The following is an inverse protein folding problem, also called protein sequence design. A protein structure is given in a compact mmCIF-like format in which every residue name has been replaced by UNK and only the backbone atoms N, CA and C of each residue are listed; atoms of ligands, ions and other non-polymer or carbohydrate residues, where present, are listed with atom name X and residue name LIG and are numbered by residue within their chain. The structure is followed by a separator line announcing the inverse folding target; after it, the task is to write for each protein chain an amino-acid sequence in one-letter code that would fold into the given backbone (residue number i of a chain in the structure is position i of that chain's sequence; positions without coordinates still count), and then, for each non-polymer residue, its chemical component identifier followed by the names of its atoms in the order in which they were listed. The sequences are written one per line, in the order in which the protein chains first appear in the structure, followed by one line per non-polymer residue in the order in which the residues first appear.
data_IF_876849404358
#
_entry.id   IF_876849404358
#
_cell.length_a   1.000
_cell.length_b   1.000
_cell.length_c   1.000
_cell.angle_alpha   90.00
_cell.angle_beta   90.00
_cell.angle_gamma   90.00
#
_symmetry.space_group_name_H-M   'P 1'
#
loop_
_entity.id
_entity.type
_entity.pdbx_description
1 polymer ?
#
# COMPACT_ATOMS: atom_id res chain seq x y z
N UNK A 1 -2.56 -11.04 -4.26
CA UNK A 1 -2.38 -10.06 -3.55
C UNK A 1 -3.52 -8.59 -4.19
N UNK A 2 -3.72 -7.84 -3.50
CA UNK A 2 -4.02 -6.76 -3.57
C UNK A 2 -3.96 -6.02 -5.58
N UNK A 3 -2.81 -6.19 -5.65
CA UNK A 3 -2.05 -5.23 -6.90
C UNK A 3 -2.30 -6.81 -8.14
N UNK A 4 -2.64 -8.24 -7.98
CA UNK A 4 -2.81 -9.12 -8.32
C UNK A 4 -4.14 -9.06 -9.47
N UNK A 5 -4.30 -8.26 -10.18
CA UNK A 5 -5.94 -7.38 -10.58
C UNK A 5 -5.77 -8.70 -12.02
N UNK A 6 -4.81 -9.31 -12.71
CA UNK A 6 -5.37 -9.95 -13.89
C UNK A 6 -6.62 -10.36 -13.81
N UNK A 7 -7.24 -10.24 -15.07
CA UNK A 7 -6.62 -9.79 -16.78
C UNK A 7 -6.69 -8.44 -16.80
N UNK A 8 -7.07 -7.48 -15.71
CA UNK A 8 -6.68 -5.94 -15.84
C UNK A 8 -5.37 -5.86 -15.83
N UNK A 9 -4.98 -4.73 -16.72
CA UNK A 9 -3.54 -4.16 -16.86
C UNK A 9 -3.80 -2.85 -16.05
N UNK A 10 -2.75 -2.97 -15.24
CA UNK A 10 -2.14 -1.55 -14.38
C UNK A 10 -1.17 -0.38 -15.60
N UNK A 11 -1.53 0.72 -15.76
CA UNK A 11 -0.26 1.58 -16.54
C UNK A 11 -0.32 2.73 -16.09
N UNK A 12 1.13 2.17 -15.32
CA UNK A 12 1.66 3.23 -14.21
C UNK A 12 2.72 4.67 -14.59
N UNK A 13 2.94 4.12 -16.24
CA UNK A 13 3.62 5.29 -16.79
C UNK A 13 2.74 6.60 -16.94
N UNK A 14 3.46 7.51 -16.28
CA UNK A 14 3.03 8.93 -16.34
C UNK A 14 2.78 9.57 -17.82
N UNK A 15 1.98 9.03 -18.52
CA UNK A 15 1.40 9.78 -19.46
C UNK A 15 -0.53 10.38 -19.42
N UNK A 16 -0.23 11.79 -18.88
CA UNK A 16 -0.87 12.65 -18.66
C UNK A 16 -2.28 12.86 -20.07
N UNK A 17 -3.29 12.58 -20.11
CA UNK A 17 -4.04 12.72 -20.71
C UNK A 17 -5.51 13.45 -20.39
N UNK A 18 -5.87 14.01 -21.04
CA UNK A 18 -7.48 14.84 -20.83
C UNK A 18 -8.51 13.90 -20.38
N UNK A 19 -9.28 14.15 -19.09
CA UNK A 19 -10.53 12.94 -18.96
C UNK A 19 -11.78 13.47 -19.64
N UNK A 20 -12.58 12.31 -20.17
CA UNK A 20 -13.79 12.07 -21.04
C UNK A 20 -14.93 11.71 -19.75
N UNK A 21 -15.99 11.96 -20.07
CA UNK A 21 -17.11 11.60 -19.35
C UNK A 21 -16.75 10.29 -18.83
N UNK A 22 -16.68 9.42 -19.22
CA UNK A 22 -16.24 8.67 -18.31
C UNK A 22 -15.30 7.90 -17.57
N UNK A 23 -14.11 8.82 -17.31
CA UNK A 23 -12.86 8.85 -16.90
C UNK A 23 -13.65 8.79 -14.99
N UNK A 24 -12.77 8.18 -14.18
CA UNK A 24 -12.94 8.12 -12.62
C UNK A 24 -12.55 9.47 -12.41
N UNK A 25 -13.12 9.92 -11.13
CA UNK A 25 -12.76 10.90 -10.15
C UNK A 25 -12.74 9.90 -8.80
N UNK A 26 -11.26 10.15 -8.33
CA UNK A 26 -11.22 9.44 -6.84
C UNK A 26 -11.26 10.73 -6.25
N UNK A 27 -11.55 11.06 -4.99
CA UNK A 27 -12.00 11.98 -3.63
C UNK A 27 -11.90 11.32 -2.40
N UNK A 28 -10.95 12.20 -1.73
CA UNK A 28 -10.32 11.84 -0.61
C UNK A 28 -10.34 12.62 0.44
N UNK A 29 -10.74 12.27 1.62
CA UNK A 29 -10.76 13.31 2.86
C UNK A 29 -10.23 12.52 4.20
N UNK A 30 -9.12 12.92 4.81
CA UNK A 30 -8.72 12.58 5.90
C UNK A 30 -8.68 10.85 6.30
N UNK A 31 -8.42 10.14 5.32
CA UNK A 31 -8.14 8.67 5.52
C UNK A 31 -9.80 8.22 5.14
N UNK A 32 -10.57 8.87 4.28
CA UNK A 32 -11.80 8.17 4.19
C UNK A 32 -11.77 8.53 2.24
N UNK A 33 -12.79 8.20 1.70
CA UNK A 33 -12.86 7.81 -0.23
C UNK A 33 -13.81 7.97 -0.20
N UNK A 34 -14.33 8.88 -0.70
CA UNK A 34 -16.19 8.47 -1.57
C UNK A 34 -16.08 7.53 -2.81
N UNK A 35 -17.09 6.68 -1.90
CA UNK A 35 -17.55 5.35 -2.44
C UNK A 35 -19.44 5.18 -2.48
N UNK A 36 -19.97 4.47 -3.79
CA UNK A 36 -21.44 4.43 -3.35
C UNK A 36 -21.85 4.20 -1.62
N UNK A 37 -22.82 4.13 -1.30
CA UNK A 37 -23.24 3.31 -0.17
C UNK A 37 -23.53 1.63 -0.65
N UNK A 38 -22.68 0.66 -0.14
CA UNK A 38 -22.81 -0.61 -0.07
C UNK A 38 -24.02 -1.31 0.52
N UNK A 39 -25.06 -1.58 -0.28
CA UNK A 39 -25.79 -2.64 0.07
C UNK A 39 -25.35 -3.84 -0.45
N UNK A 40 -25.38 -4.63 0.79
CA UNK A 40 -24.24 -6.05 1.15
C UNK A 40 -24.05 -6.79 -0.01
N UNK A 41 -22.90 -6.83 -0.77
CA UNK A 41 -22.05 -7.37 -1.60
C UNK A 41 -21.95 -6.49 -2.89
N UNK A 42 -22.32 -5.31 -3.25
CA UNK A 42 -22.41 -4.34 -4.49
C UNK A 42 -21.08 -4.29 -4.34
N UNK A 43 -20.54 -4.32 -5.96
CA UNK A 43 -19.18 -3.52 -6.28
C UNK A 43 -19.44 -2.18 -6.13
N UNK A 44 -17.61 -2.16 -5.61
CA UNK A 44 -17.49 -0.50 -5.21
C UNK A 44 -17.30 -0.19 -6.89
N UNK A 45 -17.52 1.68 -7.00
CA UNK A 45 -17.23 2.09 -7.73
C UNK A 45 -16.93 3.49 -7.78
N UNK A 46 -16.78 4.59 -8.63
CA UNK A 46 -16.31 6.17 -8.32
C UNK A 46 -16.97 6.79 -8.91
N UNK A 47 -17.41 8.14 -8.60
CA UNK A 47 -18.02 9.07 -9.80
C UNK A 47 -17.14 9.03 -11.07
N UNK A 48 -18.21 9.30 -12.16
CA UNK A 48 -17.43 9.61 -13.19
C UNK A 48 -17.08 11.09 -13.37
N UNK A 49 -16.86 11.82 -14.28
CA UNK A 49 -16.68 13.38 -14.92
C UNK A 49 -17.83 13.49 -15.02
N UNK A 50 -18.65 13.00 -15.56
CA UNK A 50 -20.39 13.14 -16.40
C UNK A 50 -21.17 13.79 -15.23
N UNK A 51 -20.50 12.89 -13.97
CA UNK A 51 -21.58 13.52 -12.73
C UNK A 51 -21.60 14.56 -12.38
N UNK A 52 -20.31 15.23 -12.87
CA UNK A 52 -19.85 17.03 -12.27
C UNK A 52 -19.82 17.86 -13.45
N UNK A 53 -20.53 17.74 -14.17
CA UNK A 53 -21.35 18.19 -15.61
C UNK A 53 -22.52 19.43 -15.13
N UNK A 54 -22.22 20.62 -15.42
CA UNK A 54 -22.66 21.22 -14.93
C UNK A 54 -22.81 22.14 -13.85
N UNK A 55 -22.05 21.33 -12.91
CA UNK A 55 -21.71 21.39 -11.59
C UNK A 55 -20.10 22.25 -11.47
N UNK A 56 -19.21 22.02 -12.54
CA UNK A 56 -18.30 22.94 -12.23
C UNK A 56 -17.80 23.43 -13.49
N UNK A 57 -17.55 24.26 -14.08
CA UNK A 57 -17.09 25.13 -14.63
C UNK A 57 -15.59 24.85 -15.40
N UNK A 58 -15.02 24.33 -14.71
CA UNK A 58 -13.65 23.88 -15.35
C UNK A 58 -13.27 22.80 -14.86
N UNK A 59 -13.91 21.99 -15.14
CA UNK A 59 -14.01 20.77 -14.59
C UNK A 59 -12.62 19.61 -15.35
N UNK A 60 -13.05 20.09 -16.89
CA UNK A 60 -12.23 19.11 -18.16
C UNK A 60 -10.40 20.05 -18.34
N UNK A 61 -10.69 21.12 -17.12
CA UNK A 61 -9.20 22.07 -17.23
C UNK A 61 -8.27 22.10 -16.29
N UNK A 62 -9.32 21.55 -14.58
CA UNK A 62 -8.35 21.33 -13.56
C UNK A 62 -8.31 20.17 -12.79
N UNK A 63 -7.80 19.28 -13.00
CA UNK A 63 -7.58 18.30 -13.08
C UNK A 63 -6.36 17.36 -12.41
N UNK A 64 -6.12 16.31 -11.74
CA UNK A 64 -4.77 15.91 -12.03
C UNK A 64 -4.62 14.17 -12.00
N UNK A 65 -3.89 14.02 -13.50
CA UNK A 65 -4.16 12.26 -13.90
C UNK A 65 -3.35 11.64 -12.83
N UNK A 66 -3.71 10.66 -12.98
CA UNK A 66 -2.88 9.52 -11.51
C UNK A 66 -2.31 8.50 -12.45
N UNK A 67 -3.56 7.52 -13.04
CA UNK A 67 -2.78 6.29 -14.19
C UNK A 67 -4.12 5.81 -14.26
N UNK A 68 -3.76 4.59 -15.37
CA UNK A 68 -5.12 4.29 -15.78
C UNK A 68 -4.69 2.24 -15.92
N UNK A 69 -5.89 1.57 -15.53
CA UNK A 69 -6.12 0.52 -15.75
C UNK A 69 -6.92 -0.11 -16.92
N UNK A 70 -6.32 -0.81 -17.73
CA UNK A 70 -6.74 -0.48 -19.10
C UNK A 70 -7.33 0.45 -19.73
N UNK A 71 -8.44 0.57 -20.67
CA UNK A 71 -8.82 2.11 -21.20
C UNK A 71 -9.28 3.11 -19.92
N UNK A 72 -9.47 2.54 -18.83
CA UNK A 72 -9.96 3.37 -17.82
C UNK A 72 -9.08 4.46 -16.97
N UNK A 73 -9.34 5.97 -17.13
CA UNK A 73 -8.01 6.69 -16.45
C UNK A 73 -8.68 7.10 -15.01
N UNK A 74 -7.99 7.37 -14.02
CA UNK A 74 -8.24 7.98 -12.87
C UNK A 74 -7.47 9.21 -12.81
N UNK A 75 -8.33 10.52 -11.97
CA UNK A 75 -8.24 11.19 -11.84
C UNK A 75 -7.99 12.10 -10.16
N UNK A 76 -7.56 12.74 -9.79
CA UNK A 76 -8.15 14.15 -8.47
C UNK A 76 -8.42 14.73 -9.32
N UNK A 77 -9.45 15.31 -8.92
CA UNK A 77 -9.57 17.50 -8.73
C UNK A 77 -9.27 17.61 -7.67
N UNK A 78 -8.85 18.68 -7.32
CA UNK A 78 -8.06 19.63 -6.41
C UNK A 78 -9.20 20.72 -6.00
N UNK A 79 -9.55 20.36 -5.25
CA UNK A 79 -10.38 21.23 -3.82
C UNK A 79 -11.73 21.18 -4.24
N UNK A 80 -12.11 19.69 -4.72
CA UNK A 80 -13.50 19.20 -4.96
C UNK A 80 -14.40 19.24 -3.97
N UNK A 81 -15.49 19.99 -3.89
CA UNK A 81 -16.78 20.25 -2.69
C UNK A 81 -17.16 18.70 -3.17
N UNK A 82 -17.24 17.60 -2.12
CA UNK A 82 -17.91 16.38 -2.28
C UNK A 82 -19.45 16.58 -2.02
N UNK A 83 -19.82 17.78 -1.76
CA UNK A 83 -21.68 18.31 -2.02
C UNK A 83 -21.87 17.56 -3.18
N UNK A 84 -21.48 18.25 -4.20
CA UNK A 84 -21.81 18.06 -5.23
C UNK A 84 -22.18 16.85 -5.78
N UNK A 85 -21.37 15.55 -5.00
CA UNK A 85 -21.23 14.26 -5.46
C UNK A 85 -22.20 13.48 -4.51
N UNK A 86 -23.59 13.93 -4.22
CA UNK A 86 -24.66 13.29 -2.59
C UNK A 86 -24.64 11.63 -2.39
N UNK A 87 -24.66 11.36 -3.64
CA UNK A 87 -24.67 9.70 -3.62
C UNK A 87 -23.46 8.93 -3.42
N UNK A 88 -22.48 9.32 -2.81
CA UNK A 88 -21.17 8.72 -2.67
C UNK A 88 -20.86 9.45 -0.98
N UNK A 89 -21.07 8.62 -0.04
CA UNK A 89 -20.50 9.11 1.15
C UNK A 89 -19.44 8.56 0.87
N UNK A 90 -18.64 9.86 2.42
CA UNK A 90 -17.22 8.73 2.27
C UNK A 90 -17.27 7.98 3.29
N UNK A 91 -16.24 6.71 2.63
CA UNK A 91 -16.08 5.84 3.82
C UNK A 91 -14.34 5.22 4.28
N UNK A 92 -14.47 4.94 5.44
CA UNK A 92 -12.82 4.96 5.49
C UNK A 92 -12.00 3.90 4.92
N UNK A 93 -10.77 4.51 4.44
CA UNK A 93 -10.24 3.53 2.75
C UNK A 93 -9.73 2.51 3.15
N UNK A 94 -9.82 1.73 4.66
CA UNK A 94 -9.74 0.15 4.79
C UNK A 94 -10.60 -0.26 4.55
N UNK A 95 -12.00 -0.50 3.73
CA UNK A 95 -12.91 -0.79 3.03
C UNK A 95 -12.27 -1.37 1.93
N UNK A 96 -11.16 -0.81 1.08
CA UNK A 96 -10.53 -1.06 0.06
C UNK A 96 -9.83 -2.67 0.59
N UNK A 97 -9.46 -2.94 1.54
CA UNK A 97 -9.09 -4.15 1.86
C UNK A 97 -9.93 -5.54 1.72
N UNK A 98 -11.20 -5.25 1.21
CA UNK A 98 -12.22 -6.75 0.83
C UNK A 98 -13.30 -5.85 -0.10
N UNK A 99 -13.09 -4.94 -0.78
CA UNK A 99 -14.08 -4.25 -1.60
C UNK A 99 -13.54 -4.85 -3.18
N UNK A 100 -15.00 -5.21 -3.81
CA UNK A 100 -15.05 -5.58 -4.92
C UNK A 100 -15.63 -4.69 -6.54
N UNK A 101 -15.15 -4.78 -7.10
CA UNK A 101 -13.69 -5.80 -7.96
C UNK A 101 -12.65 -5.43 -7.44
N UNK A 102 -11.38 -6.58 -7.33
CA UNK A 102 -10.35 -5.62 -7.12
C UNK A 102 -9.89 -4.79 -7.58
N UNK A 103 -9.53 -4.71 -8.87
CA UNK A 103 -8.79 -3.66 -9.86
C UNK A 103 -9.62 -2.57 -9.22
N UNK A 104 -10.48 -2.14 -9.21
CA UNK A 104 -11.05 -0.77 -8.41
C UNK A 104 -10.53 -0.62 -6.84
N UNK A 105 -10.44 -1.78 -6.20
CA UNK A 105 -9.87 -1.48 -4.74
C UNK A 105 -8.49 -1.08 -4.60
N UNK A 106 -7.81 -1.78 -5.66
CA UNK A 106 -6.45 -1.54 -6.20
C UNK A 106 -6.28 0.06 -6.81
N UNK A 107 -6.63 0.49 -7.49
CA UNK A 107 -7.28 2.31 -8.06
C UNK A 107 -7.13 2.78 -6.90
N UNK A 108 -8.50 2.55 -5.65
CA UNK A 108 -8.67 3.20 -4.95
C UNK A 108 -7.48 3.18 -3.94
N UNK A 109 -7.23 2.31 -3.28
CA UNK A 109 -5.91 2.61 -2.94
C UNK A 109 -4.26 3.05 -3.06
N UNK A 110 -4.17 2.92 -4.40
CA UNK A 110 -3.33 3.64 -5.48
C UNK A 110 -3.24 4.75 -5.17
N UNK A 111 -4.48 5.29 -5.67
CA UNK A 111 -4.91 6.65 -6.00
C UNK A 111 -4.44 7.50 -4.39
N UNK A 112 -5.05 6.77 -3.37
CA UNK A 112 -4.77 7.54 -2.01
C UNK A 112 -3.53 7.92 -1.68
N UNK A 113 -2.94 6.86 -2.25
CA UNK A 113 -0.91 7.28 -1.76
C UNK A 113 -0.58 8.28 -2.54
N UNK A 114 -1.72 8.31 -3.74
CA UNK A 114 -1.07 9.78 -4.64
C UNK A 114 -1.42 10.92 -4.36
N UNK A 115 -2.93 11.04 -3.85
CA UNK A 115 -3.70 12.01 -2.99
C UNK A 115 -2.84 12.39 -1.99
N UNK A 116 -2.40 11.46 -1.33
CA UNK A 116 -1.54 12.19 0.19
C UNK A 116 -0.30 12.33 -0.08
N UNK A 117 0.48 12.04 -0.93
CA UNK A 117 1.73 12.85 -1.83
C UNK A 117 1.57 13.96 -2.16
N UNK A 118 0.77 14.24 -3.19
CA UNK A 118 0.16 15.65 -3.70
C UNK A 118 -0.17 16.63 -2.74
N UNK A 119 -0.92 16.33 -1.68
CA UNK A 119 -1.64 17.29 -0.76
C UNK A 119 0.21 17.12 0.39
N UNK A 120 0.85 16.64 0.49
CA UNK A 120 1.82 16.78 1.41
C UNK A 120 3.15 18.05 0.68
N UNK A 121 2.77 17.71 -0.57
CA UNK A 121 3.70 18.40 -1.35
C UNK A 121 3.47 19.62 -2.25
N UNK A 122 2.56 20.28 -1.68
CA UNK A 122 2.26 21.47 -1.85
C UNK A 122 3.44 22.82 -2.24
N UNK A 123 4.31 22.54 -0.95
CA UNK A 123 4.74 23.78 -0.76
C UNK A 123 6.03 22.70 -0.80
N UNK A 124 7.48 23.81 -1.07
CA UNK A 124 8.62 23.13 -1.39
C UNK A 124 9.44 23.22 0.09
N UNK A 125 9.93 21.92 0.48
CA UNK A 125 10.22 22.06 1.23
C UNK A 125 11.56 22.69 1.73
N UNK A 126 12.51 23.27 1.05
CA UNK A 126 13.59 23.91 1.06
C UNK A 126 13.78 25.52 0.71
N UNK A 127 12.29 26.39 0.64
CA UNK A 127 11.99 27.37 0.28
C UNK A 127 10.82 28.09 0.78
N UNK A 128 10.07 27.16 1.22
CA UNK A 128 8.36 27.11 1.60
C UNK A 128 7.24 27.26 0.56
N UNK A 129 7.69 27.75 -1.04
CA UNK A 129 7.46 28.46 -1.75
C UNK A 129 6.24 27.31 -2.79
N UNK A 130 5.06 27.80 -3.10
CA UNK A 130 4.59 26.49 -3.97
C UNK A 130 5.26 25.78 -4.83
N UNK A 131 5.01 24.76 -5.01
CA UNK A 131 4.86 23.88 -5.84
C UNK A 131 4.05 23.95 -7.11
N UNK A 132 4.54 23.54 -8.75
CA UNK A 132 4.00 22.75 -9.48
C UNK A 132 4.24 21.92 -9.81
N UNK A 133 2.54 21.16 -10.82
CA UNK A 133 3.41 19.70 -11.13
C UNK A 133 3.95 19.64 -12.47
N UNK A 134 5.18 18.75 -12.79
CA UNK A 134 5.49 18.51 -14.09
C UNK A 134 4.88 17.94 -15.05
N UNK A 135 4.87 19.02 -15.86
CA UNK A 135 3.83 17.97 -17.86
C UNK A 135 5.13 16.78 -18.05
N UNK A 136 6.43 16.39 -17.40
CA UNK A 136 7.22 15.36 -18.06
C UNK A 136 7.27 14.35 -17.40
N UNK A 137 7.30 13.65 -15.96
CA UNK A 137 7.55 13.32 -14.87
C UNK A 137 6.16 13.16 -13.81
N UNK A 138 6.02 12.09 -13.04
CA UNK A 138 5.29 12.20 -12.14
C UNK A 138 6.18 12.94 -10.61
N UNK A 139 6.43 14.19 -10.53
CA UNK A 139 7.09 15.39 -9.92
C UNK A 139 6.55 16.72 -9.80
N UNK A 140 6.36 16.72 -8.47
CA UNK A 140 6.36 18.46 -8.14
C UNK A 140 7.83 19.02 -8.09
N UNK A 141 7.50 20.15 -9.00
CA UNK A 141 8.94 21.16 -8.93
C UNK A 141 8.74 22.30 -8.59
N UNK A 142 9.73 22.89 -7.99
CA UNK A 142 9.53 24.46 -7.32
C UNK A 142 10.37 25.27 -8.48
N UNK A 143 8.92 26.48 -9.23
CA UNK A 143 9.60 27.12 -9.76
C UNK A 143 10.54 28.19 -9.55
N UNK A 144 10.74 28.42 -7.60
CA UNK A 144 11.64 29.71 -7.28
C UNK A 144 12.94 29.21 -6.88
N UNK A 145 13.14 27.57 -6.65
CA UNK A 145 14.42 26.77 -6.15
C UNK A 145 15.25 25.92 -7.04
N UNK A 146 14.48 25.11 -7.55
CA UNK A 146 14.65 24.35 -8.55
C UNK A 146 14.58 22.94 -8.05
N UNK A 147 14.39 23.28 -6.52
CA UNK A 147 13.95 21.58 -6.07
C UNK A 147 12.99 20.89 -6.76
N UNK A 148 13.25 19.31 -6.60
CA UNK A 148 12.43 18.33 -7.23
C UNK A 148 12.01 17.15 -5.94
N UNK A 149 10.15 17.21 -6.17
CA UNK A 149 9.99 15.91 -5.16
C UNK A 149 8.93 15.29 -5.70
N UNK A 150 9.72 13.90 -5.41
CA UNK A 150 9.04 12.23 -6.46
C UNK A 150 8.10 12.00 -5.46
N UNK A 151 7.43 11.37 -6.05
CA UNK A 151 6.68 10.27 -4.91
C UNK A 151 7.48 9.56 -3.86
N UNK A 152 6.75 9.29 -3.19
CA UNK A 152 7.60 8.58 -1.99
C UNK A 152 7.52 6.87 -1.52
N UNK A 153 7.81 5.58 -1.68
CA UNK A 153 8.11 4.56 -1.22
C UNK A 153 8.75 4.60 -0.34
N UNK A 154 8.47 3.78 0.70
CA UNK A 154 9.01 3.14 1.83
C UNK A 154 9.36 1.95 1.66
N UNK A 155 11.03 1.70 1.97
CA UNK A 155 11.11 -0.34 1.20
C UNK A 155 10.75 -0.59 2.79
N UNK A 156 10.54 -1.80 3.13
CA UNK A 156 10.22 -2.68 4.55
C UNK A 156 10.46 -3.98 4.01
N UNK A 157 10.90 -4.77 4.88
CA UNK A 157 10.58 -6.45 4.86
C UNK A 157 9.81 -7.13 5.51
N UNK A 158 9.36 -8.39 5.13
CA UNK A 158 8.54 -9.09 5.60
C UNK A 158 9.49 -10.38 6.07
N UNK A 159 9.73 -10.83 6.63
CA UNK A 159 10.49 -11.97 7.04
C UNK A 159 10.05 -13.17 7.69
N UNK A 160 9.80 -14.32 6.94
CA UNK A 160 9.01 -15.54 7.03
C UNK A 160 10.51 -15.99 7.59
N UNK A 161 10.55 -16.72 9.15
CA UNK A 161 11.71 -16.96 10.30
C UNK A 161 11.48 -18.54 10.41
N UNK A 162 12.62 -19.52 9.64
CA UNK A 162 11.87 -20.87 10.05
C UNK A 162 13.42 -21.43 10.99
N UNK A 163 12.39 -22.69 11.12
CA UNK A 163 13.16 -23.56 11.73
C UNK A 163 12.66 -25.10 12.10
N UNK A 164 13.04 -25.63 10.37
CA UNK A 164 12.81 -27.09 10.18
C UNK A 164 11.06 -26.62 9.88
N UNK A 165 9.95 -27.08 10.14
CA UNK A 165 8.09 -26.75 10.33
C UNK A 165 7.30 -26.30 11.08
N UNK A 166 8.59 -25.10 11.93
CA UNK A 166 7.90 -23.97 12.41
C UNK A 166 8.42 -22.90 11.63
N UNK A 167 7.53 -21.92 12.50
CA UNK A 167 7.92 -20.37 11.66
C UNK A 167 7.96 -19.43 13.02
N UNK A 168 8.44 -18.66 12.70
CA UNK A 168 7.81 -17.17 13.80
C UNK A 168 6.45 -16.71 13.20
N UNK A 169 5.65 -16.57 14.15
CA UNK A 169 4.41 -15.62 14.11
C UNK A 169 4.12 -14.80 15.40
N UNK A 170 3.86 -13.42 14.59
CA UNK A 170 4.38 -12.10 16.08
C UNK A 170 2.83 -11.86 15.97
N UNK A 171 2.44 -10.81 16.80
CA UNK A 171 1.52 -9.83 17.08
C UNK A 171 2.15 -8.43 17.57
N UNK A 172 1.46 -7.31 16.47
CA UNK A 172 2.27 -5.82 17.10
C UNK A 172 1.46 -5.15 18.39
N UNK A 173 2.17 -5.12 19.50
CA UNK A 173 1.56 -4.49 20.96
C UNK A 173 0.16 -3.20 20.67
N UNK A 174 0.35 -2.17 19.17
CA UNK A 174 -0.41 -1.13 19.41
C UNK A 174 -1.62 -1.18 18.29
N UNK A 175 -1.73 -2.50 17.60
CA UNK A 175 -2.45 -2.94 16.96
C UNK A 175 -4.10 -3.16 17.38
N UNK A 176 -5.01 -2.42 16.74
CA UNK A 176 -6.41 -3.17 17.26
C UNK A 176 -7.04 -4.57 17.14
N UNK A 177 -5.95 -4.99 16.12
CA UNK A 177 -5.88 -6.47 15.20
C UNK A 177 -5.07 -7.25 15.73
N UNK A 178 -5.78 -8.27 16.75
CA UNK A 178 -5.31 -9.51 17.06
C UNK A 178 -4.48 -10.73 16.08
N UNK A 179 -4.46 -9.93 15.15
CA UNK A 179 -4.16 -10.94 13.84
C UNK A 179 -2.86 -11.38 13.84
N UNK A 180 -2.29 -12.56 13.48
CA UNK A 180 -0.94 -12.86 13.55
C UNK A 180 -0.21 -12.23 11.92
N UNK A 181 1.20 -11.80 12.48
CA UNK A 181 1.92 -11.50 11.03
C UNK A 181 3.04 -12.05 11.31
N UNK A 182 4.17 -12.20 10.40
CA UNK A 182 5.41 -12.01 9.93
C UNK A 182 5.95 -10.97 10.90
N UNK A 183 7.89 -10.91 11.10
CA UNK A 183 8.87 -10.07 11.21
C UNK A 183 8.43 -8.66 10.38
N UNK A 184 8.60 -7.67 10.60
CA UNK A 184 8.61 -6.61 9.45
C UNK A 184 8.96 -5.56 9.95
N UNK A 185 10.12 -5.17 9.07
CA UNK A 185 10.30 -3.27 9.24
C UNK A 185 10.88 -2.93 7.83
N UNK A 186 11.01 -1.24 8.98
CA UNK A 186 11.58 -0.30 7.48
C UNK A 186 13.13 -0.56 7.47
N UNK A 187 13.69 -0.73 6.11
CA UNK A 187 14.95 0.18 5.54
C UNK A 187 15.36 1.32 6.36
N UNK A 188 16.76 1.16 6.83
CA UNK A 188 17.58 2.23 7.30
C UNK A 188 18.11 2.79 6.05
N UNK A 189 18.51 4.17 5.98
CA UNK A 189 19.57 4.92 4.85
C UNK A 189 21.34 4.41 4.69
N UNK A 190 21.20 3.78 3.97
CA UNK A 190 22.47 3.05 3.91
C UNK A 190 22.78 1.71 4.40
N UNK A 191 21.47 0.78 4.59
CA UNK A 191 21.29 -0.76 4.31
C UNK A 191 20.47 -1.29 3.21
N UNK A 192 21.41 -2.52 3.25
CA UNK A 192 20.51 -3.30 1.72
C UNK A 192 19.75 -3.87 2.06
N UNK A 193 18.98 -4.36 1.73
CA UNK A 193 17.43 -5.27 1.54
C UNK A 193 17.74 -6.25 2.98
N UNK A 194 19.18 -7.46 2.49
CA UNK A 194 19.04 -8.06 3.26
C UNK A 194 19.88 -7.81 4.71
N UNK A 195 20.52 -6.63 5.09
CA UNK A 195 21.36 -6.60 6.37
C UNK A 195 19.98 -6.00 6.98
N UNK A 196 18.84 -4.94 6.05
CA UNK A 196 17.88 -4.92 7.46
C UNK A 196 16.40 -6.01 7.96
N UNK A 197 16.73 -7.02 7.05
CA UNK A 197 16.33 -8.75 7.27
C UNK A 197 16.83 -8.93 8.55
N UNK A 198 18.36 -9.04 8.49
CA UNK A 198 19.04 -9.36 9.72
C UNK A 198 19.00 -8.53 11.07
N UNK A 199 19.06 -6.93 11.03
CA UNK A 199 18.87 -6.11 12.07
C UNK A 199 17.56 -6.20 12.74
N UNK A 200 16.29 -6.25 11.49
CA UNK A 200 15.29 -6.40 12.45
C UNK A 200 15.04 -7.47 13.25
N UNK A 201 15.14 -8.74 12.33
CA UNK A 201 15.11 -10.01 13.18
C UNK A 201 16.19 -10.00 14.87
N UNK A 202 17.32 -9.55 14.74
CA UNK A 202 17.63 -9.28 16.09
C UNK A 202 17.32 -8.09 16.60
N UNK A 203 16.51 -6.85 16.44
CA UNK A 203 15.71 -6.09 16.95
C UNK A 203 14.31 -6.88 17.61
N UNK A 204 13.54 -7.37 16.89
CA UNK A 204 12.35 -7.70 17.02
C UNK A 204 12.32 -9.30 18.29
N UNK A 205 12.97 -9.65 17.64
CA UNK A 205 13.20 -11.37 18.22
C UNK A 205 14.40 -11.99 18.81
N UNK A 206 15.70 -11.04 18.74
CA UNK A 206 16.73 -11.43 18.75
C UNK A 206 17.61 -12.85 18.61
N UNK A 207 16.90 -13.24 17.47
CA UNK A 207 17.90 -14.39 16.09
C UNK A 207 18.83 -13.59 15.71
N UNK A 208 20.02 -14.72 15.38
CA UNK A 208 20.59 -14.65 14.12
C UNK A 208 19.97 -15.41 13.01
N UNK A 209 19.94 -15.03 11.76
CA UNK A 209 19.11 -15.75 10.57
C UNK A 209 20.38 -15.26 9.31
N UNK A 210 20.45 -17.03 8.64
CA UNK A 210 20.88 -17.37 7.54
C UNK A 210 19.92 -18.01 6.18
N UNK A 211 20.79 -18.27 5.24
CA UNK A 211 19.93 -18.41 3.71
C UNK A 211 18.88 -17.74 3.17
N UNK A 212 19.09 -16.70 3.49
CA UNK A 212 17.77 -15.49 3.02
C UNK A 212 17.23 -15.95 1.28
N UNK A 213 16.06 -16.00 1.42
CA UNK A 213 15.54 -16.20 0.11
C UNK A 213 14.52 -15.69 -0.19
N UNK A 214 14.50 -14.38 -0.78
CA UNK A 214 13.71 -13.47 -1.67
C UNK A 214 12.63 -14.59 -2.26
N UNK A 215 11.65 -13.95 -2.02
CA UNK A 215 10.05 -14.40 -2.57
C UNK A 215 9.37 -13.68 -3.48
N UNK A 216 9.08 -12.63 -3.37
CA UNK A 216 8.19 -11.96 -3.81
C UNK A 216 8.02 -10.02 -3.38
N UNK A 217 7.87 -8.84 -3.92
CA UNK A 217 7.75 -8.00 -3.61
C UNK A 217 6.23 -7.66 -3.79
N UNK A 218 5.63 -6.60 -2.71
CA UNK A 218 4.24 -6.08 -2.89
C UNK A 218 4.54 -4.63 -2.75
N UNK A 219 3.71 -3.94 -3.68
CA UNK A 219 3.14 -2.29 -3.11
C UNK A 219 1.99 -2.23 -2.47
N UNK A 220 2.81 -1.78 -1.17
CA UNK A 220 1.64 -1.21 0.04
C UNK A 220 0.88 0.02 0.03
N UNK A 221 -0.22 0.13 -0.65
CA UNK A 221 -0.60 1.27 -0.37
C UNK A 221 -0.87 2.13 0.73
N UNK A 222 -1.36 1.21 1.51
CA UNK A 222 -2.36 1.23 2.63
C UNK A 222 -0.67 2.53 3.71
N UNK A 223 0.01 1.99 3.74
CA UNK A 223 0.79 2.66 4.43
C UNK A 223 2.64 3.28 3.51
N UNK A 224 1.86 3.01 2.39
CA UNK A 224 3.28 4.13 1.78
C UNK A 224 4.47 3.12 1.07
N UNK A 225 4.22 1.87 1.77
CA UNK A 225 5.57 1.02 1.63
C UNK A 225 5.37 -0.11 0.34
N UNK A 226 6.78 -0.23 -0.40
CA UNK A 226 7.46 -1.35 -1.04
C UNK A 226 7.98 -2.53 -0.22
N UNK A 227 7.27 -3.67 -0.24
CA UNK A 227 7.22 -4.86 1.11
C UNK A 227 8.30 -5.73 0.16
N UNK A 228 9.17 -6.37 0.58
CA UNK A 228 10.39 -7.32 0.09
C UNK A 228 10.03 -8.44 1.23
N UNK A 229 9.29 -9.48 0.73
CA UNK A 229 9.25 -11.04 1.17
C UNK A 229 10.74 -11.63 1.00
N UNK A 230 11.22 -12.20 2.61
CA UNK A 230 11.96 -12.97 2.20
C UNK A 230 11.93 -14.58 3.35
N UNK A 231 12.23 -15.45 3.23
CA UNK A 231 12.43 -16.57 4.18
C UNK A 231 13.52 -16.72 4.55
N UNK A 232 13.62 -17.22 5.65
CA UNK A 232 15.26 -17.39 6.01
C UNK A 232 15.09 -18.30 6.92
N UNK A 233 16.03 -19.22 7.48
CA UNK A 233 16.49 -20.00 8.43
C UNK A 233 17.06 -19.46 9.82
N UNK A 234 16.59 -20.07 10.90
CA UNK A 234 17.45 -19.56 12.46
C UNK A 234 18.87 -20.08 12.49
N UNK A 235 19.74 -19.03 12.83
CA UNK A 235 21.16 -19.70 12.79
C UNK A 235 21.57 -19.58 14.29
N UNK A 236 21.66 -20.93 14.76
CA UNK A 236 21.95 -21.19 15.96
C UNK A 236 21.10 -21.53 16.97
N UNK A 237 21.26 -20.58 18.06
CA UNK A 237 20.37 -20.82 19.16
C UNK A 237 18.72 -20.07 18.68
N UNK A 238 17.20 -20.88 18.80
CA UNK A 238 16.48 -20.25 18.63
C UNK A 238 15.77 -19.86 19.81
N UNK A 239 16.42 -19.74 20.89
CA UNK A 239 15.54 -19.32 22.04
C UNK A 239 14.81 -17.83 21.54
N UNK A 240 13.69 -17.21 21.62
CA UNK A 240 13.59 -15.84 21.33
C UNK A 240 13.60 -14.58 22.48
N UNK A 241 13.99 -13.69 22.58
CA UNK A 241 14.22 -12.33 23.03
C UNK A 241 13.30 -11.24 22.42
N UNK A 242 12.02 -11.35 22.40
CA UNK A 242 11.10 -10.59 22.20
C UNK A 242 10.90 -9.01 22.34
N UNK A 243 11.14 -8.40 21.75
CA UNK A 243 10.67 -6.57 21.73
C UNK A 243 9.73 -6.42 22.31
N UNK A 244 9.08 -5.86 23.36
CA UNK A 244 7.81 -6.14 24.34
C UNK A 244 7.56 -4.46 24.25
N UNK A 245 7.92 -3.40 23.08
CA UNK A 245 7.86 -2.09 22.96
C UNK A 245 6.96 -1.72 21.51
N UNK A 246 7.54 -3.26 20.61
CA UNK A 246 6.99 -3.53 19.18
C UNK A 246 5.98 -4.24 19.35
N UNK A 247 6.46 -5.60 20.21
CA UNK A 247 5.73 -6.91 19.65
C UNK A 247 5.03 -7.53 21.08
N UNK A 248 3.40 -7.68 20.80
CA UNK A 248 2.88 -8.44 22.06
C UNK A 248 3.27 -9.45 22.36
N UNK A 249 3.49 -10.25 21.56
CA UNK A 249 4.14 -11.32 21.57
C UNK A 249 5.05 -11.99 19.82
N UNK A 250 5.97 -12.64 19.84
CA UNK A 250 6.17 -13.76 18.56
C UNK A 250 6.39 -15.29 19.53
N UNK A 251 6.37 -16.08 18.69
CA UNK A 251 6.91 -17.37 18.99
C UNK A 251 6.46 -18.16 17.52
N UNK A 252 7.12 -19.21 17.84
CA UNK A 252 7.33 -20.69 17.22
C UNK A 252 6.21 -21.56 17.15
N UNK A 253 5.94 -21.47 15.39
CA UNK A 253 4.14 -22.36 15.08
C UNK A 253 4.38 -23.28 14.33
N UNK A 254 3.98 -24.29 14.92
CA UNK A 254 3.97 -25.49 13.40
C UNK A 254 3.36 -25.37 12.33
N UNK A 255 3.86 -25.95 11.02
CA UNK A 255 3.18 -25.72 9.90
C UNK A 255 1.50 -26.00 9.43
N UNK A 256 1.43 -26.46 10.08
CA UNK A 256 -0.17 -27.19 10.52
C UNK A 256 -1.13 -26.20 11.51
N UNK A 257 -0.51 -25.85 12.20
CA UNK A 257 -1.28 -24.79 13.27
C UNK A 257 -1.04 -23.58 12.74
N UNK A 258 -0.50 -22.88 12.31
CA UNK A 258 -0.71 -21.62 11.41
C UNK A 258 -2.47 -21.10 10.25
N UNK A 259 -3.02 -20.18 11.58
CA UNK A 259 -4.75 -20.32 11.00
C UNK A 259 -4.53 -19.17 9.64
N UNK A 260 -5.70 -19.85 9.14
CA UNK A 260 -6.19 -18.82 7.72
C UNK A 260 -6.98 -17.64 8.17
N UNK A 261 -6.18 -16.67 8.27
CA UNK A 261 -6.87 -15.32 8.92
C UNK A 261 -7.45 -14.20 7.79
N UNK A 262 -8.59 -14.79 6.66
CA UNK A 262 -9.14 -14.33 6.22
C UNK A 262 -8.51 -13.74 4.83
N UNK A 263 -8.77 -12.59 4.13
CA UNK A 263 -8.60 -12.53 2.80
C UNK A 263 -7.14 -12.22 2.17
N UNK A 264 -6.46 -12.84 1.03
CA UNK A 264 -5.31 -12.90 0.58
C UNK A 264 -4.88 -11.66 -0.41
N UNK A 265 -5.25 -10.72 0.43
CA UNK A 265 -4.50 -9.41 0.01
C UNK A 265 -2.97 -8.65 0.68
N UNK A 266 -2.73 -9.44 1.34
CA UNK A 266 -1.12 -8.98 1.56
C UNK A 266 -0.37 -10.23 1.51
N UNK A 267 1.28 -9.70 1.45
CA UNK A 267 2.27 -10.47 1.15
C UNK A 267 2.50 -11.23 2.27
N UNK A 268 2.16 -10.38 3.66
CA UNK A 268 2.75 -11.37 4.88
C UNK A 268 1.64 -12.83 5.02
N UNK A 269 0.32 -12.40 4.46
CA UNK A 269 -0.50 -13.75 4.37
C UNK A 269 -0.41 -14.63 3.95
N UNK A 270 0.12 -14.14 2.37
CA UNK A 270 0.25 -14.83 1.25
C UNK A 270 1.55 -16.23 1.55
N UNK A 271 2.81 -15.49 2.21
CA UNK A 271 3.84 -16.39 2.78
C UNK A 271 3.76 -16.93 3.93
N UNK A 272 2.64 -16.61 4.60
CA UNK A 272 2.55 -17.80 5.95
C UNK A 272 1.60 -19.20 5.54
N UNK A 273 0.76 -18.45 4.44
CA UNK A 273 -0.06 -19.49 3.56
C UNK A 273 0.77 -20.72 2.90
N UNK A 274 1.73 -20.10 2.29
CA UNK A 274 3.09 -20.81 1.36
C UNK A 274 3.75 -21.60 2.52
N UNK A 275 4.16 -20.80 3.48
CA UNK A 275 4.97 -22.05 4.21
C UNK A 275 4.38 -22.90 4.87
N UNK A 276 2.63 -22.46 5.16
CA UNK A 276 1.65 -23.94 5.74
C UNK A 276 1.52 -25.01 4.97
N UNK A 277 1.85 -24.28 3.45
CA UNK A 277 1.34 -25.66 2.41
C UNK A 277 2.63 -25.75 1.93
N UNK A 278 3.70 -25.75 2.84
CA UNK A 278 5.21 -26.62 2.33
C UNK A 278 5.86 -26.30 0.62
N UNK A 279 5.18 -24.79 0.30
CA UNK A 279 5.93 -24.39 -1.10
C UNK A 279 6.51 -22.78 -0.94
N UNK A 280 7.35 -22.89 0.36
CA UNK A 280 8.21 -21.45 0.30
C UNK A 280 9.38 -21.71 -0.09
N UNK A 281 10.37 -21.05 -0.40
CA UNK A 281 11.71 -21.25 -1.08
C UNK A 281 12.18 -21.84 -0.31
N UNK A 282 13.18 -22.50 -1.12
CA UNK A 282 14.14 -23.62 -0.53
C UNK A 282 15.35 -23.18 -0.76
#
# INVERSE_FOLDING_TARGET
MIQDIAPHIYHNEYKPAAPDKTSFILVYEKGQILLPRQEREEAITFPHFQELEGKLPDLYSNYIYLFSIDDQRFYLIPDLDASLLPTYPFQDVRILRTAHPQHLAFAGITGHQLFQWYTKRQYCGCCGKPMVHSQKERMMECPSCGNHEYPVLCPAVIVGITNGDKIILSKYEWRRFTRYALIAGFAEIGETIEETVHREVMEEVGLKVKNLRYYKSQPWSFTGSLLFGFFCDVDGDDTLTVDHEELSMAQWVERDKIPDQGNNISLTKEMMMLFRDGNEPR
#
